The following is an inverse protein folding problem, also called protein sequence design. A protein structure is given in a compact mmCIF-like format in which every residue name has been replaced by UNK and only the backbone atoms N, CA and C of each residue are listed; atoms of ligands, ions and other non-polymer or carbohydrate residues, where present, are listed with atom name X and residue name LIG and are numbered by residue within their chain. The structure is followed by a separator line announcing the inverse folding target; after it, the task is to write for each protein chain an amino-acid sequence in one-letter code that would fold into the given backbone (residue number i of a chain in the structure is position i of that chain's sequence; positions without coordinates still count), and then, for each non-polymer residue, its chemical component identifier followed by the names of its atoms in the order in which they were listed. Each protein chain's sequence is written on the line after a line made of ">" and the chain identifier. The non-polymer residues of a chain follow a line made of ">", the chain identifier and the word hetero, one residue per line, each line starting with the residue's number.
data_IF_640745823876
#
_entry.id   IF_640745823876
#
_cell.length_a   1.000
_cell.length_b   1.000
_cell.length_c   1.000
_cell.angle_alpha   90.00
_cell.angle_beta   90.00
_cell.angle_gamma   90.00
#
_symmetry.space_group_name_H-M   'P 1'
#
loop_
_entity.id
_entity.type
_entity.pdbx_description
1 polymer ?
#
# COMPACT_ATOMS: atom_id res chain seq x y z
N UNK A 1 -28.48 11.51 -2.77
CA UNK A 1 -27.72 11.36 -4.38
C UNK A 1 -26.82 10.19 -3.90
N UNK A 2 -27.54 9.34 -4.71
CA UNK A 2 -27.42 7.69 -5.34
C UNK A 2 -25.75 7.30 -5.42
N UNK A 3 -25.09 6.58 -4.30
CA UNK A 3 -24.23 6.35 -4.82
C UNK A 3 -23.55 5.88 -5.74
N UNK A 4 -23.70 5.93 -7.32
CA UNK A 4 -23.15 5.34 -8.17
C UNK A 4 -21.94 4.74 -7.79
N UNK A 5 -21.53 3.37 -7.50
CA UNK A 5 -20.79 2.63 -7.64
C UNK A 5 -19.62 3.09 -8.90
N UNK A 6 -18.30 3.20 -8.45
CA UNK A 6 -17.60 3.90 -9.69
C UNK A 6 -16.86 2.56 -10.11
N UNK A 7 -17.71 1.27 -10.88
CA UNK A 7 -17.04 0.38 -11.26
C UNK A 7 -16.36 0.61 -11.81
N UNK A 8 -14.59 0.23 -11.70
CA UNK A 8 -13.58 0.13 -11.97
C UNK A 8 -13.82 -1.01 -13.21
N UNK A 9 -13.49 -0.40 -14.92
CA UNK A 9 -13.30 -1.63 -16.06
C UNK A 9 -12.06 -2.80 -15.86
N UNK A 10 -12.16 -3.71 -16.44
CA UNK A 10 -12.08 -4.90 -15.83
C UNK A 10 -10.17 -4.77 -15.91
N UNK A 11 -9.73 -3.77 -17.15
CA UNK A 11 -8.12 -4.00 -16.20
C UNK A 11 -8.47 -2.91 -15.65
N UNK A 12 -8.19 -1.53 -15.03
CA UNK A 12 -8.80 -0.85 -13.68
C UNK A 12 -8.04 -2.12 -12.66
N UNK A 13 -9.44 -2.93 -12.70
CA UNK A 13 -9.60 -4.01 -11.69
C UNK A 13 -8.28 -4.80 -11.52
N UNK A 14 -7.84 -5.34 -12.53
CA UNK A 14 -6.36 -6.41 -12.61
C UNK A 14 -5.35 -5.26 -12.15
N UNK A 15 -5.22 -3.99 -12.09
CA UNK A 15 -4.22 -2.89 -11.88
C UNK A 15 -4.23 -3.09 -10.42
N UNK A 16 -5.45 -2.72 -9.99
CA UNK A 16 -5.97 -2.97 -8.41
C UNK A 16 -5.09 -3.75 -7.63
N UNK A 17 -5.82 -5.09 -8.24
CA UNK A 17 -5.62 -6.21 -7.86
C UNK A 17 -3.99 -6.69 -7.55
N UNK A 18 -3.62 -6.54 -8.46
CA UNK A 18 -2.00 -6.87 -8.66
C UNK A 18 -1.17 -5.66 -7.44
N UNK A 19 -1.64 -4.38 -7.22
CA UNK A 19 -0.98 -3.14 -6.62
C UNK A 19 -1.31 -3.87 -5.37
N UNK A 20 -2.58 -4.02 -4.97
CA UNK A 20 -2.87 -4.23 -4.06
C UNK A 20 -2.26 -5.56 -3.18
N UNK A 21 -2.04 -6.62 -3.89
CA UNK A 21 -1.19 -7.75 -3.39
C UNK A 21 0.04 -7.24 -3.39
N UNK A 22 0.85 -6.84 -4.05
CA UNK A 22 1.90 -6.07 -3.91
C UNK A 22 1.93 -5.85 -2.57
N UNK A 23 1.21 -4.59 -1.86
CA UNK A 23 1.50 -4.53 -0.61
C UNK A 23 1.34 -5.53 0.34
N UNK A 24 0.36 -6.45 0.01
CA UNK A 24 0.14 -8.13 0.95
C UNK A 24 1.20 -8.84 0.99
N UNK A 25 1.86 -8.72 -0.26
CA UNK A 25 2.94 -9.71 -0.17
C UNK A 25 4.47 -9.75 0.37
N UNK A 26 4.89 -8.03 0.12
CA UNK A 26 5.78 -7.24 0.96
C UNK A 26 5.82 -7.74 2.49
N UNK A 27 4.35 -7.18 2.83
CA UNK A 27 3.94 -7.23 4.21
C UNK A 27 4.32 -8.48 4.62
N UNK A 28 3.63 -9.70 4.45
CA UNK A 28 4.08 -11.08 4.62
C UNK A 28 5.15 -12.01 4.81
N UNK A 29 6.08 -11.17 3.75
CA UNK A 29 7.17 -11.62 3.79
C UNK A 29 8.64 -10.73 4.43
N UNK A 30 8.01 -9.71 4.67
CA UNK A 30 9.24 -9.06 6.09
C UNK A 30 8.84 -9.32 7.38
N UNK A 31 10.15 -9.97 8.19
CA UNK A 31 10.14 -10.31 9.73
C UNK A 31 9.79 -8.44 10.37
N UNK A 32 8.99 -8.36 11.23
CA UNK A 32 8.97 -7.53 12.12
C UNK A 32 7.65 -6.03 11.86
N UNK A 33 6.84 -6.90 11.05
CA UNK A 33 5.42 -5.68 10.29
C UNK A 33 4.40 -6.11 10.42
N UNK A 34 3.51 -5.50 10.85
CA UNK A 34 1.99 -5.99 11.22
C UNK A 34 1.64 -6.75 10.49
N UNK A 35 0.79 -7.55 10.90
CA UNK A 35 -0.24 -8.57 10.30
C UNK A 35 -0.99 -8.16 9.04
N UNK A 36 -1.09 -8.66 8.04
CA UNK A 36 -2.37 -8.38 7.10
C UNK A 36 -3.70 -8.82 7.41
N UNK A 37 -4.82 -8.10 7.37
CA UNK A 37 -5.75 -8.68 8.26
C UNK A 37 -7.09 -8.19 6.94
N UNK A 38 -6.65 -7.42 6.16
CA UNK A 38 -7.75 -7.83 4.86
C UNK A 38 -7.31 -7.16 3.51
N UNK A 39 -7.46 -7.82 2.29
CA UNK A 39 -7.17 -7.26 1.06
C UNK A 39 -8.63 -6.94 0.53
N UNK A 40 -8.40 -6.05 -0.34
CA UNK A 40 -9.88 -5.08 -1.12
C UNK A 40 -9.45 -4.62 -2.39
N UNK A 41 -9.98 -5.20 -3.27
CA UNK A 41 -10.01 -4.85 -4.64
C UNK A 41 -11.53 -3.70 -4.97
N UNK A 42 -12.38 -3.67 -4.01
CA UNK A 42 -13.79 -2.83 -4.14
C UNK A 42 -12.98 -1.28 -3.44
N UNK A 43 -13.30 -0.34 -4.42
CA UNK A 43 -13.09 1.24 -4.01
C UNK A 43 -14.08 1.36 -2.81
N UNK A 44 -13.63 2.28 -1.95
CA UNK A 44 -13.73 3.43 -0.87
C UNK A 44 -13.48 4.29 -0.42
N UNK A 45 -14.53 5.27 -0.64
CA UNK A 45 -13.70 6.67 0.12
C UNK A 45 -13.90 7.61 -1.21
N UNK A 46 -13.48 8.27 -1.21
CA UNK A 46 -12.58 9.40 -2.30
C UNK A 46 -11.39 9.20 -2.77
N UNK A 47 -10.80 8.41 -3.52
CA UNK A 47 -10.07 8.39 -4.54
C UNK A 47 -8.79 6.61 -4.14
N UNK A 48 -9.50 6.14 -3.13
CA UNK A 48 -9.16 4.80 -2.82
C UNK A 48 -9.89 4.09 -3.41
N UNK A 49 -9.07 3.00 -4.73
CA UNK A 49 -9.62 1.68 -5.43
C UNK A 49 -9.42 0.49 -5.07
N UNK A 50 -8.54 0.31 -4.15
CA UNK A 50 -8.57 -0.98 -3.34
C UNK A 50 -7.96 -0.22 -2.00
N UNK A 51 -7.98 -1.24 -0.90
CA UNK A 51 -6.73 -1.23 -0.19
C UNK A 51 -6.45 -2.70 0.62
N UNK A 52 -5.15 -2.57 0.81
CA UNK A 52 -4.57 -3.15 2.04
C UNK A 52 -4.60 -2.98 3.99
N UNK A 53 -5.27 -3.52 4.67
CA UNK A 53 -5.12 -3.36 6.05
C UNK A 53 -4.19 -4.27 6.71
N UNK A 54 -3.26 -3.80 7.31
CA UNK A 54 -1.95 -4.45 8.32
C UNK A 54 -3.06 -3.76 9.85
N UNK A 55 -2.62 -4.61 10.85
CA UNK A 55 -3.56 -4.16 12.04
C UNK A 55 -1.77 -4.68 13.00
N UNK A 56 -1.86 -3.37 13.82
CA UNK A 56 -0.77 -3.77 14.79
C UNK A 56 -0.97 -4.65 15.78
N UNK A 57 -0.07 -5.41 16.30
CA UNK A 57 -0.62 -6.28 17.38
C UNK A 57 -0.11 -5.88 18.40
N UNK A 58 0.39 -4.71 18.73
CA UNK A 58 1.10 -3.74 19.97
C UNK A 58 0.84 -2.39 20.04
N UNK A 59 0.18 -1.82 20.91
CA UNK A 59 1.28 -0.40 20.60
C UNK A 59 2.60 0.01 20.58
N UNK A 60 2.68 0.71 19.35
CA UNK A 60 4.18 0.67 19.14
C UNK A 60 4.45 2.09 19.61
N UNK A 61 5.31 2.78 20.48
CA UNK A 61 5.44 4.67 20.63
C UNK A 61 7.16 4.85 20.07
N UNK A 62 7.98 4.30 19.26
CA UNK A 62 9.17 4.12 18.78
C UNK A 62 9.46 2.72 17.73
N UNK A 63 10.37 3.35 16.94
CA UNK A 63 10.50 2.23 15.84
C UNK A 63 11.51 2.36 15.46
N UNK A 64 12.61 1.27 15.71
CA UNK A 64 13.67 1.27 14.49
C UNK A 64 14.03 1.32 13.48
N UNK A 65 15.23 2.11 12.69
CA UNK A 65 15.43 1.99 11.67
C UNK A 65 15.25 1.16 10.47
N UNK A 66 15.26 -0.05 10.81
CA UNK A 66 14.57 -1.83 9.98
C UNK A 66 13.26 -1.40 10.32
N UNK A 67 12.53 -1.25 10.97
CA UNK A 67 11.21 -1.02 11.24
C UNK A 67 10.34 0.16 10.15
N UNK A 68 11.45 1.32 9.89
CA UNK A 68 10.60 1.92 8.90
C UNK A 68 10.73 1.98 7.37
N UNK A 69 12.34 1.24 7.37
CA UNK A 69 12.65 0.35 6.10
C UNK A 69 11.40 0.03 5.55
N UNK A 70 11.34 -1.30 6.60
CA UNK A 70 10.27 -2.41 6.59
C UNK A 70 8.87 -1.87 5.72
N UNK A 71 8.37 -1.06 6.56
CA UNK A 71 7.32 0.14 6.50
C UNK A 71 6.95 0.61 5.08
N UNK A 72 8.04 1.24 4.78
CA UNK A 72 8.52 2.01 3.90
C UNK A 72 8.75 0.70 2.27
N UNK A 73 9.21 -0.29 2.33
CA UNK A 73 9.26 -1.09 1.51
C UNK A 73 7.44 -2.25 1.13
N UNK A 74 6.55 -1.91 2.46
CA UNK A 74 5.31 -2.01 2.57
C UNK A 74 4.64 -1.20 1.35
N UNK A 75 4.65 0.01 1.71
CA UNK A 75 4.17 1.15 1.01
C UNK A 75 4.66 0.94 -0.40
N UNK A 76 5.71 0.94 -1.33
CA UNK A 76 6.17 0.97 -2.35
C UNK A 76 5.84 -0.77 -2.74
N UNK A 77 5.60 -1.76 -2.06
CA UNK A 77 5.22 -2.75 -2.70
C UNK A 77 3.79 -3.11 -3.99
N UNK A 78 2.85 -1.97 -3.94
CA UNK A 78 2.12 -1.83 -4.87
C UNK A 78 2.39 -1.31 -6.01
N UNK A 79 3.17 -0.53 -6.05
CA UNK A 79 3.95 -0.06 -7.21
C UNK A 79 4.30 -0.88 -7.77
N UNK A 80 5.86 -1.90 -7.13
CA UNK A 80 6.66 -2.64 -7.65
C UNK A 80 6.07 -3.50 -8.39
N UNK A 81 5.03 -4.37 -8.02
CA UNK A 81 3.91 -5.11 -8.32
C UNK A 81 3.38 -5.03 -10.22
N UNK A 82 2.68 -3.31 -9.78
CA UNK A 82 2.54 -2.89 -10.73
C UNK A 82 3.59 -2.77 -12.06
N UNK A 83 4.98 -2.38 -11.72
CA UNK A 83 6.26 -2.37 -12.61
C UNK A 83 6.49 -3.86 -13.49
N UNK A 84 6.05 -4.68 -12.42
CA UNK A 84 6.81 -6.46 -12.63
C UNK A 84 6.06 -6.86 -13.56
N UNK A 85 4.44 -6.76 -13.40
CA UNK A 85 3.63 -7.39 -14.00
C UNK A 85 3.11 -6.63 -15.36
N UNK A 86 2.99 -5.65 -15.45
CA UNK A 86 2.37 -4.62 -16.33
C UNK A 86 3.90 -3.64 -17.23
N UNK A 87 4.83 -3.20 -16.33
CA UNK A 87 5.92 -2.30 -17.16
C UNK A 87 5.54 -1.33 -17.97
N UNK A 88 4.38 -0.90 -17.02
CA UNK A 88 4.20 0.44 -16.25
C UNK A 88 3.53 1.04 -15.18
N UNK A 89 3.70 2.34 -14.98
CA UNK A 89 3.25 2.57 -13.47
C UNK A 89 1.79 3.45 -13.70
N UNK A 90 0.83 2.83 -12.74
CA UNK A 90 -0.41 4.01 -12.82
C UNK A 90 -0.04 5.20 -11.67
N UNK A 91 -1.28 5.78 -11.71
CA UNK A 91 -1.20 6.71 -10.62
C UNK A 91 -1.79 6.73 -9.39
N UNK A 92 -2.25 5.12 -9.06
CA UNK A 92 -2.70 4.67 -7.73
C UNK A 92 -1.95 5.07 -6.73
N UNK A 93 -0.76 4.82 -7.20
CA UNK A 93 0.37 4.70 -5.90
C UNK A 93 0.54 6.38 -5.37
N UNK A 94 0.04 7.12 -5.40
CA UNK A 94 0.42 8.60 -5.44
C UNK A 94 -0.04 9.03 -3.75
N UNK A 95 -0.89 8.48 -2.90
CA UNK A 95 -0.84 8.18 -1.27
C UNK A 95 0.59 7.50 -1.11
N UNK A 96 0.74 6.20 -1.30
CA UNK A 96 2.09 5.41 -0.91
C UNK A 96 3.41 6.62 -0.89
N UNK A 97 3.35 6.76 -2.11
CA UNK A 97 4.82 7.47 -2.41
C UNK A 97 4.82 8.81 -1.42
N UNK A 98 3.62 9.73 -1.23
CA UNK A 98 3.60 10.99 -0.20
C UNK A 98 4.05 10.19 1.23
N UNK A 99 3.74 8.79 1.63
CA UNK A 99 4.03 8.40 3.34
C UNK A 99 5.36 7.87 2.95
N UNK A 100 5.58 7.40 2.13
CA UNK A 100 7.15 6.81 2.01
C UNK A 100 7.76 7.91 2.13
N UNK A 101 7.89 9.11 1.24
CA UNK A 101 8.76 10.60 1.22
C UNK A 101 8.63 11.08 2.57
N UNK A 102 7.73 11.29 3.79
CA UNK A 102 7.38 11.82 4.57
C UNK A 102 8.20 10.86 5.61
N UNK A 103 8.74 9.20 5.50
CA UNK A 103 9.32 8.83 6.13
C UNK A 103 10.54 8.73 6.11
N UNK A 104 10.60 8.34 5.14
CA UNK A 104 12.09 8.33 4.62
C UNK A 104 12.63 10.03 5.16
N UNK A 105 12.10 11.30 4.76
CA UNK A 105 12.86 12.68 5.35
C UNK A 105 12.55 13.20 6.47
N UNK A 106 11.85 12.15 7.54
CA UNK A 106 11.92 12.27 9.01
C UNK A 106 13.38 11.24 9.39
N UNK A 107 13.38 10.23 9.05
CA UNK A 107 14.38 9.38 8.80
C UNK A 107 15.80 9.90 8.79
N UNK A 108 16.33 11.21 8.46
CA UNK A 108 16.81 12.05 8.05
C UNK A 108 17.29 13.15 8.91
N UNK A 109 16.53 14.21 9.00
CA UNK A 109 16.00 14.92 9.19
C UNK A 109 15.77 15.29 11.29
N UNK A 110 15.86 14.28 11.68
CA UNK A 110 14.86 14.12 13.03
C UNK A 110 15.83 12.56 13.49
#
# INVERSE_FOLDING_TARGET
>A
LEKRNRLLNPREREVVAYHEMGHALVAMALPGVDPVHKVSIIPRGVGALGYTIQRPTEDRFLMTRQELENKMAVLLGGRAAEWIVFGHLSTGAADDLAKVTDIARAMVTR
#
